data_IF_324921024072
#
_entry.id   IF_324921024072
#
_cell.length_a   1.000
_cell.length_b   1.000
_cell.length_c   1.000
_cell.angle_alpha   90.00
_cell.angle_beta   90.00
_cell.angle_gamma   90.00
#
_symmetry.space_group_name_H-M   'P 1'
#
loop_
_entity.id
_entity.type
_entity.pdbx_description
1 polymer ?
#
# COMPACT_ATOMS: atom_id res chain seq x y z
N UNK A 1 29.84 -12.99 -0.97
CA UNK A 1 29.22 -13.06 -1.03
C UNK A 1 27.63 -13.07 -1.97
N UNK A 2 28.08 -14.32 -2.84
CA UNK A 2 27.47 -14.34 -3.59
C UNK A 2 25.77 -14.43 -3.97
N UNK A 3 25.20 -12.81 -3.92
CA UNK A 3 24.07 -12.65 -4.29
C UNK A 3 23.56 -12.83 -5.20
N UNK A 4 23.09 -13.83 -5.20
CA UNK A 4 22.30 -15.33 -6.24
C UNK A 4 20.87 -14.30 -6.40
N UNK A 5 20.65 -13.87 -7.46
CA UNK A 5 18.94 -13.03 -7.71
C UNK A 5 17.91 -13.83 -8.60
N UNK A 6 17.07 -14.00 -7.29
CA UNK A 6 16.12 -14.69 -7.23
C UNK A 6 15.21 -14.48 -8.53
N UNK A 7 15.13 -15.45 -10.04
CA UNK A 7 14.51 -15.07 -10.71
C UNK A 7 12.70 -15.52 -10.71
N UNK A 8 12.02 -14.25 -10.42
CA UNK A 8 10.52 -14.89 -10.71
C UNK A 8 10.14 -14.91 -11.95
N UNK A 9 9.96 -16.20 -12.40
CA UNK A 9 9.29 -15.93 -13.75
C UNK A 9 7.54 -16.11 -13.20
N UNK A 10 7.36 -15.28 -14.56
CA UNK A 10 5.60 -15.05 -14.34
C UNK A 10 4.50 -16.06 -14.27
N UNK A 11 3.94 -15.80 -13.39
CA UNK A 11 2.90 -16.75 -13.23
C UNK A 11 2.79 -18.40 -12.90
N UNK A 12 4.19 -18.59 -12.21
CA UNK A 12 4.77 -20.02 -11.88
C UNK A 12 4.73 -20.29 -10.24
N UNK A 13 4.85 -19.08 -9.61
CA UNK A 13 5.02 -18.81 -8.38
C UNK A 13 3.77 -17.95 -7.54
N UNK A 14 3.64 -18.98 -6.37
CA UNK A 14 2.51 -18.70 -5.73
C UNK A 14 2.75 -17.46 -4.48
N UNK A 15 2.25 -16.56 -4.23
CA UNK A 15 2.49 -15.20 -3.87
C UNK A 15 3.28 -15.87 -2.38
N UNK A 16 2.81 -17.00 -1.83
CA UNK A 16 2.97 -17.49 -0.23
C UNK A 16 4.41 -17.85 -0.48
N UNK A 17 4.90 -18.16 -1.67
CA UNK A 17 6.11 -19.16 -1.67
C UNK A 17 7.24 -17.84 -1.31
N UNK A 18 7.20 -16.67 -1.87
CA UNK A 18 7.76 -15.60 -1.94
C UNK A 18 7.69 -14.77 -0.65
N UNK A 19 6.66 -14.69 0.12
CA UNK A 19 6.49 -14.12 1.50
C UNK A 19 7.57 -15.10 2.69
N UNK A 20 7.22 -16.59 2.30
CA UNK A 20 7.82 -17.45 2.86
C UNK A 20 9.83 -17.09 3.52
N UNK A 21 10.23 -16.79 2.06
CA UNK A 21 11.46 -16.04 1.82
C UNK A 21 11.59 -15.17 2.58
N UNK A 22 10.54 -13.86 3.00
CA UNK A 22 10.66 -12.75 3.53
C UNK A 22 11.19 -13.01 4.80
N UNK A 23 12.11 -12.16 5.18
CA UNK A 23 12.37 -11.21 6.69
C UNK A 23 11.33 -10.29 6.81
N UNK A 24 10.73 -10.54 8.13
CA UNK A 24 9.78 -9.47 8.76
C UNK A 24 10.32 -8.56 9.54
N UNK A 25 10.31 -7.01 8.86
CA UNK A 25 11.22 -6.09 9.63
C UNK A 25 10.43 -6.35 11.34
N UNK A 26 11.72 -6.06 11.92
CA UNK A 26 11.93 -5.78 13.12
C UNK A 26 11.72 -4.17 13.12
N UNK A 27 10.95 -3.90 13.95
CA UNK A 27 11.15 -2.08 14.20
C UNK A 27 12.66 -1.62 15.04
N UNK A 28 12.92 -2.54 15.57
CA UNK A 28 14.60 -2.76 16.92
C UNK A 28 15.70 -2.95 15.81
N UNK A 29 15.32 -3.69 15.05
CA UNK A 29 16.60 -4.14 13.97
C UNK A 29 16.88 -3.51 13.00
N UNK A 30 18.09 -2.24 12.98
CA UNK A 30 18.43 -1.00 12.65
C UNK A 30 18.99 -1.86 11.16
N UNK A 31 19.67 -2.85 11.04
CA UNK A 31 19.47 -2.95 9.67
C UNK A 31 19.26 -3.38 8.69
N UNK A 32 17.73 -3.27 8.80
CA UNK A 32 16.66 -3.01 8.30
C UNK A 32 16.59 -1.69 7.80
N UNK A 33 16.72 -0.70 8.36
CA UNK A 33 16.33 0.43 8.14
C UNK A 33 17.37 1.53 6.57
N UNK A 34 18.31 0.45 6.29
CA UNK A 34 19.03 1.41 5.38
C UNK A 34 18.30 0.91 3.82
N UNK A 35 16.79 0.56 3.98
CA UNK A 35 15.93 0.49 3.11
C UNK A 35 15.38 2.12 3.04
N UNK A 36 16.05 2.67 1.56
CA UNK A 36 15.45 4.28 1.18
C UNK A 36 13.79 4.78 2.04
N UNK A 37 12.90 3.65 1.74
CA UNK A 37 11.73 3.97 1.61
C UNK A 37 11.33 3.82 3.52
N UNK A 38 11.85 3.14 4.19
CA UNK A 38 12.01 3.03 5.26
C UNK A 38 12.76 3.90 6.30
N UNK A 39 13.56 4.20 5.67
CA UNK A 39 14.23 5.23 6.27
C UNK A 39 13.71 6.78 6.33
N UNK A 40 13.27 6.97 5.20
CA UNK A 40 12.41 8.13 4.74
C UNK A 40 10.96 8.22 5.26
N UNK A 41 10.39 7.02 5.73
CA UNK A 41 9.07 7.20 6.27
C UNK A 41 8.88 6.70 7.51
N UNK A 42 9.88 5.97 8.42
CA UNK A 42 10.03 5.08 9.42
C UNK A 42 9.54 3.98 9.18
N UNK A 43 9.14 3.43 10.44
CA UNK A 43 9.15 1.50 10.63
C UNK A 43 8.06 1.90 11.19
N UNK A 44 6.73 1.10 11.13
CA UNK A 44 5.66 0.80 11.86
C UNK A 44 5.90 -0.09 12.87
N UNK A 45 4.90 -0.03 13.86
CA UNK A 45 5.34 -0.83 14.90
C UNK A 45 5.28 -2.32 14.17
N UNK A 46 4.06 -2.90 13.45
CA UNK A 46 3.95 -4.37 12.81
C UNK A 46 5.23 -4.31 12.06
N UNK A 47 4.97 -5.96 11.67
CA UNK A 47 6.38 -6.11 10.73
C UNK A 47 5.72 -5.99 9.31
N UNK A 48 6.71 -5.19 8.37
CA UNK A 48 6.73 -4.78 6.95
C UNK A 48 7.51 -6.45 5.80
N UNK A 49 6.95 -7.06 5.70
CA UNK A 49 7.87 -7.99 4.44
C UNK A 49 9.16 -7.37 3.88
N UNK A 50 10.34 -7.29 3.74
CA UNK A 50 11.24 -7.20 2.73
C UNK A 50 11.98 -8.43 2.73
N UNK A 51 12.69 -8.79 1.72
CA UNK A 51 13.39 -9.51 0.84
C UNK A 51 14.66 -8.96 0.99
N UNK A 52 15.66 -9.47 1.30
CA UNK A 52 17.35 -9.22 1.62
C UNK A 52 18.12 -9.82 -0.04
N UNK A 53 17.33 -10.47 -0.78
CA UNK A 53 17.86 -10.78 -1.79
C UNK A 53 17.49 -10.11 -3.08
N UNK A 54 18.13 -9.97 -4.27
CA UNK A 54 17.76 -9.46 -5.49
C UNK A 54 16.74 -10.28 -6.00
N UNK A 55 15.82 -9.32 -6.37
CA UNK A 55 14.68 -10.24 -7.22
C UNK A 55 14.84 -9.81 -8.78
N UNK A 56 14.88 -10.53 -9.58
CA UNK A 56 15.04 -10.36 -11.23
C UNK A 56 13.16 -10.80 -11.44
N UNK A 57 12.56 -9.88 -11.90
CA UNK A 57 10.99 -9.66 -12.40
C UNK A 57 10.71 -8.96 -14.23
N UNK A 58 10.82 -10.04 -15.07
CA UNK A 58 11.07 -9.88 -16.12
C UNK A 58 12.08 -8.77 -16.64
N UNK A 59 13.91 -9.51 -16.24
CA UNK A 59 14.65 -8.69 -16.68
C UNK A 59 14.79 -7.03 -15.95
N UNK A 60 14.12 -6.50 -14.69
CA UNK A 60 14.11 -5.77 -13.92
C UNK A 60 14.58 -6.32 -12.57
N UNK A 61 15.93 -5.92 -12.47
CA UNK A 61 15.94 -6.45 -11.03
C UNK A 61 15.88 -5.41 -9.75
N UNK A 62 15.25 -5.71 -8.56
CA UNK A 62 14.97 -5.33 -7.67
C UNK A 62 15.70 -5.67 -6.60
N UNK A 63 16.66 -4.71 -5.88
CA UNK A 63 17.37 -4.85 -4.99
C UNK A 63 17.17 -4.98 -3.46
N UNK A 64 17.03 -5.54 -2.39
CA UNK A 64 16.56 -5.65 -1.21
C UNK A 64 15.01 -5.04 -1.51
N UNK A 65 14.06 -5.33 -2.48
CA UNK A 65 13.03 -4.81 -2.49
C UNK A 65 11.83 -4.44 -1.05
N UNK A 66 11.48 -3.43 -0.67
CA UNK A 66 10.19 -3.85 0.13
C UNK A 66 9.34 -4.89 -0.65
N UNK A 67 8.71 -5.74 -0.18
CA UNK A 67 7.46 -6.49 -0.01
C UNK A 67 6.12 -6.74 0.33
N UNK A 68 5.54 -6.20 -0.09
CA UNK A 68 3.79 -6.06 0.42
C UNK A 68 2.95 -6.80 0.27
N UNK A 69 2.34 -7.99 1.15
CA UNK A 69 1.19 -8.59 0.75
C UNK A 69 0.46 -7.75 0.48
N UNK A 70 -0.59 -8.11 -0.56
CA UNK A 70 -1.85 -7.52 -1.27
C UNK A 70 -2.94 -8.99 -0.55
N UNK A 71 -3.72 -8.26 0.03
CA UNK A 71 -5.03 -8.66 0.27
C UNK A 71 -6.29 -8.06 -0.27
N UNK A 72 -7.47 -9.55 -0.74
CA UNK A 72 -8.53 -8.92 -0.73
C UNK A 72 -9.92 -8.49 -0.12
N UNK A 73 -11.25 -7.77 -0.37
CA UNK A 73 -12.03 -7.50 0.56
C UNK A 73 -11.99 -8.34 2.03
N UNK A 74 -11.97 -9.91 1.53
CA UNK A 74 -12.13 -10.66 3.16
C UNK A 74 -10.62 -10.72 3.60
N UNK A 75 -9.55 -9.99 3.43
CA UNK A 75 -8.48 -9.77 4.40
C UNK A 75 -7.77 -11.38 3.86
N UNK A 76 -7.96 -11.81 2.74
CA UNK A 76 -7.55 -13.01 1.90
C UNK A 76 -6.74 -12.82 1.49
N UNK A 77 -5.43 -12.93 1.32
CA UNK A 77 -3.99 -12.93 0.98
C UNK A 77 -4.16 -13.80 -1.04
N UNK A 78 -3.47 -12.84 -2.06
CA UNK A 78 -3.97 -13.13 -3.32
C UNK A 78 -2.70 -12.92 -3.92
N UNK A 79 -2.00 -11.63 -3.62
CA UNK A 79 -0.68 -11.71 -4.60
C UNK A 79 0.37 -10.57 -3.74
N UNK A 80 1.57 -10.24 -4.30
CA UNK A 80 2.45 -9.50 -3.42
C UNK A 80 3.03 -8.56 -4.26
N UNK A 81 3.23 -7.37 -3.98
CA UNK A 81 3.77 -6.20 -4.79
C UNK A 81 5.25 -6.16 -4.22
N UNK A 82 5.88 -5.79 -5.07
CA UNK A 82 7.18 -5.84 -5.33
C UNK A 82 7.72 -4.36 -5.25
N UNK A 83 8.37 -3.68 -4.60
CA UNK A 83 8.77 -2.44 -4.61
C UNK A 83 10.17 -2.36 -4.54
N UNK A 84 10.82 -0.71 -5.30
CA UNK A 84 11.75 -0.36 -4.77
C UNK A 84 11.60 1.15 -5.30
N UNK A 85 12.81 2.34 -4.43
CA UNK A 85 12.72 3.76 -4.95
C UNK A 85 13.23 3.69 -6.37
N UNK A 86 11.98 4.51 -6.96
CA UNK A 86 12.34 4.85 -8.42
C UNK A 86 12.34 3.84 -9.59
N UNK A 87 11.92 2.59 -9.24
CA UNK A 87 11.53 1.31 -10.10
C UNK A 87 9.77 1.64 -9.90
N UNK A 88 9.53 0.81 -10.78
CA UNK A 88 7.94 0.55 -11.14
C UNK A 88 7.90 -0.60 -10.65
N UNK A 89 6.51 -0.63 -9.94
CA UNK A 89 5.93 -1.60 -8.41
C UNK A 89 5.42 -3.37 -9.82
N UNK A 90 6.01 -4.22 -9.06
CA UNK A 90 5.56 -5.42 -9.93
C UNK A 90 4.68 -6.09 -8.79
N UNK A 91 3.82 -6.66 -9.29
CA UNK A 91 2.41 -7.34 -8.60
C UNK A 91 2.68 -8.81 -9.34
N UNK A 92 2.85 -9.93 -8.12
CA UNK A 92 2.96 -11.09 -8.31
C UNK A 92 1.65 -12.02 -7.98
N UNK A 93 1.30 -13.00 -8.38
CA UNK A 93 1.57 -12.90 -10.07
C UNK A 93 1.03 -11.87 -10.43
N UNK A 94 1.57 -11.61 -12.00
CA UNK A 94 1.54 -10.56 -12.52
C UNK A 94 0.23 -9.97 -13.56
N UNK A 95 0.16 -8.54 -13.18
CA UNK A 95 -1.12 -8.04 -13.56
C UNK A 95 -1.67 -6.63 -12.90
N UNK A 96 -2.46 -6.40 -12.72
CA UNK A 96 -3.23 -5.68 -11.98
C UNK A 96 -3.38 -6.14 -10.43
N UNK A 97 -3.31 -4.59 -9.51
CA UNK A 97 -3.61 -5.27 -7.90
C UNK A 97 -4.87 -5.57 -7.88
N UNK A 98 -5.13 -7.36 -7.57
CA UNK A 98 -6.59 -7.70 -6.96
C UNK A 98 -7.04 -7.24 -5.64
N UNK A 99 -6.67 -6.40 -5.10
CA UNK A 99 -6.56 -5.93 -4.04
C UNK A 99 -5.76 -4.47 -3.29
N UNK A 100 -5.21 -4.68 -1.96
CA UNK A 100 -4.50 -3.31 -1.28
C UNK A 100 -3.49 -4.06 -0.47
N UNK A 101 -2.59 -3.71 -0.02
CA UNK A 101 -1.59 -3.72 1.30
C UNK A 101 -2.29 -3.10 2.43
N UNK A 102 -2.01 -3.96 3.48
CA UNK A 102 -2.85 -3.23 4.80
C UNK A 102 -1.96 -3.42 5.44
N UNK A 103 -2.21 -2.67 6.88
CA UNK A 103 -1.94 -2.85 8.11
C UNK A 103 -2.87 -2.13 8.93
N UNK A 104 -2.26 -2.92 10.42
CA UNK A 104 -3.56 -2.54 11.22
C UNK A 104 -4.69 -3.26 11.16
N UNK A 105 -5.51 -3.41 12.48
CA UNK A 105 -6.40 -4.48 12.63
C UNK A 105 -7.73 -3.97 11.77
N UNK A 106 -8.32 -4.46 10.98
CA UNK A 106 -9.78 -3.70 10.66
C UNK A 106 -10.94 -4.76 11.04
N UNK A 107 -11.70 -3.64 11.59
CA UNK A 107 -12.95 -4.04 12.06
C UNK A 107 -14.06 -2.93 11.11
N UNK A 108 -15.00 -4.01 11.08
CA UNK A 108 -16.34 -3.14 10.52
C UNK A 108 -16.87 -2.18 10.63
N UNK A 109 -16.57 -2.27 11.97
CA UNK A 109 -17.35 -0.28 13.05
C UNK A 109 -16.24 0.31 13.23
N UNK A 110 -14.94 0.19 12.86
CA UNK A 110 -13.82 1.41 12.83
C UNK A 110 -13.57 1.58 11.49
N UNK A 111 -13.02 2.70 11.91
CA UNK A 111 -12.62 3.86 10.64
C UNK A 111 -11.22 2.95 9.70
N UNK A 112 -11.36 2.97 8.60
CA UNK A 112 -10.12 2.39 7.55
C UNK A 112 -9.51 3.58 6.78
N UNK A 113 -8.52 4.20 6.37
CA UNK A 113 -7.99 5.08 6.02
C UNK A 113 -7.23 4.61 4.59
N UNK A 114 -7.56 4.87 3.62
CA UNK A 114 -7.38 4.75 2.29
C UNK A 114 -6.44 5.70 2.10
N UNK A 115 -5.07 4.99 1.23
CA UNK A 115 -4.05 5.85 1.10
C UNK A 115 -3.74 5.18 -0.72
N UNK A 116 -3.12 6.33 -1.12
CA UNK A 116 -2.59 5.54 -2.20
C UNK A 116 -1.24 6.22 -2.61
N UNK A 117 -0.29 6.43 -1.54
CA UNK A 117 1.47 6.89 -0.89
C UNK A 117 2.09 6.27 0.08
N UNK A 118 2.97 5.52 -0.65
CA UNK A 118 3.52 4.92 0.70
C UNK A 118 3.94 5.98 1.93
N UNK A 119 4.58 7.40 1.59
CA UNK A 119 4.41 8.26 2.70
C UNK A 119 3.37 8.19 3.59
N UNK A 120 2.05 8.34 3.38
CA UNK A 120 0.63 8.17 3.61
C UNK A 120 0.35 6.84 4.26
N UNK A 121 1.07 5.63 3.83
CA UNK A 121 0.56 4.59 4.31
C UNK A 121 1.41 4.25 5.73
N UNK A 122 2.19 4.91 5.83
CA UNK A 122 3.80 4.45 6.91
C UNK A 122 3.12 5.56 7.66
N UNK A 123 2.39 6.96 7.53
CA UNK A 123 2.16 8.10 8.94
C UNK A 123 1.16 7.55 9.56
N UNK A 124 -0.21 6.80 8.71
CA UNK A 124 -1.27 6.14 8.66
C UNK A 124 -1.11 4.96 9.92
N UNK A 125 0.14 4.53 9.60
CA UNK A 125 0.13 2.89 10.47
C UNK A 125 0.93 3.59 11.80
N UNK A 126 1.65 4.46 11.67
CA UNK A 126 2.11 4.87 13.10
C UNK A 126 1.04 5.25 14.17
N UNK A 127 -0.27 5.84 13.54
CA UNK A 127 -1.34 5.89 14.19
C UNK A 127 -2.31 5.28 14.90
N UNK A 128 -1.80 3.89 14.99
CA UNK A 128 -2.82 2.77 15.29
C UNK A 128 -3.66 2.75 14.43
N UNK A 129 -4.89 3.44 13.35
CA UNK A 129 -5.80 3.24 12.61
C UNK A 129 -5.05 2.08 11.68
N UNK A 130 -6.38 1.25 10.99
CA UNK A 130 -6.41 0.81 9.75
C UNK A 130 -6.08 1.13 9.07
N UNK A 131 -5.37 0.91 7.96
CA UNK A 131 -4.43 1.48 6.75
C UNK A 131 -4.64 0.38 5.58
N UNK A 132 -5.54 0.76 4.44
CA UNK A 132 -5.43 0.33 3.21
C UNK A 132 -4.62 0.82 2.23
N UNK A 133 -3.84 0.46 1.82
CA UNK A 133 -2.80 0.85 0.72
C UNK A 133 -3.39 0.61 -0.69
N UNK A 134 -3.89 1.25 -1.44
CA UNK A 134 -3.93 1.33 -2.85
C UNK A 134 -2.68 1.27 -3.36
N UNK A 135 -2.42 -0.28 -4.25
CA UNK A 135 -0.99 -0.58 -4.96
C UNK A 135 -0.97 -0.17 -6.42
N UNK A 136 -0.32 1.11 -6.85
CA UNK A 136 -0.30 1.48 -7.65
C UNK A 136 1.20 1.34 -8.62
N UNK A 137 0.80 1.04 -9.93
CA UNK A 137 2.67 1.01 -10.70
C UNK A 137 3.34 2.44 -10.42
N UNK A 138 3.41 3.38 -10.18
CA UNK A 138 3.78 4.47 -9.78
C UNK A 138 3.93 4.70 -8.13
N UNK A 139 3.69 3.87 -7.13
CA UNK A 139 3.83 3.71 -6.12
C UNK A 139 5.42 3.91 -5.87
N UNK A 140 6.31 4.00 -6.59
CA UNK A 140 7.60 4.15 -5.53
C UNK A 140 7.91 5.26 -6.14
N UNK A 141 7.43 5.95 -7.20
CA UNK A 141 7.86 7.40 -7.40
C UNK A 141 7.81 8.34 -6.60
N UNK A 142 8.65 8.92 -5.95
CA UNK A 142 8.48 10.04 -4.85
C UNK A 142 7.85 11.36 -5.52
N UNK A 143 7.55 11.92 -6.54
CA UNK A 143 6.91 12.72 -7.20
C UNK A 143 5.75 12.26 -7.91
N UNK A 144 4.93 11.44 -7.36
CA UNK A 144 3.34 11.33 -7.69
C UNK A 144 2.85 12.75 -7.53
N UNK A 145 3.05 13.97 -8.45
CA UNK A 145 2.02 15.02 -8.53
C UNK A 145 0.63 15.07 -9.34
N UNK A 146 0.59 13.75 -9.79
CA UNK A 146 -0.61 13.60 -10.73
C UNK A 146 -0.93 12.17 -10.47
N UNK A 147 -2.17 11.86 -10.06
CA UNK A 147 -3.00 10.74 -10.39
C UNK A 147 -3.75 10.44 -12.36
N UNK A 148 -3.33 9.62 -12.83
CA UNK A 148 -4.05 9.62 -14.07
C UNK A 148 -5.67 8.62 -13.81
N UNK A 149 -6.36 9.18 -14.92
CA UNK A 149 -7.83 7.99 -14.41
C UNK A 149 -7.59 6.78 -14.39
N UNK A 150 -6.77 5.87 -14.90
CA UNK A 150 -6.14 4.58 -14.28
C UNK A 150 -6.27 4.71 -13.05
N UNK A 151 -5.36 5.21 -12.26
CA UNK A 151 -4.93 5.18 -11.12
C UNK A 151 -6.39 5.36 -10.17
N UNK A 152 -7.34 6.02 -10.83
CA UNK A 152 -8.88 6.08 -10.01
C UNK A 152 -9.67 5.13 -9.67
N UNK A 153 -9.68 4.26 -11.14
CA UNK A 153 -10.12 3.24 -11.37
C UNK A 153 -9.87 2.39 -10.44
N UNK A 154 -8.39 1.99 -9.93
CA UNK A 154 -7.96 1.35 -9.28
C UNK A 154 -8.22 2.08 -7.90
N UNK A 155 -8.09 2.91 -7.51
CA UNK A 155 -8.46 3.16 -5.93
C UNK A 155 -10.56 3.03 -5.49
N UNK A 156 -10.64 3.57 -6.57
CA UNK A 156 -12.20 2.97 -6.83
C UNK A 156 -12.58 1.44 -6.53
N UNK A 157 -11.86 0.71 -7.17
CA UNK A 157 -11.85 -0.82 -7.03
C UNK A 157 -11.92 -1.08 -5.59
N UNK A 158 -10.61 -0.81 -5.00
CA UNK A 158 -10.48 -1.14 -3.74
C UNK A 158 -11.38 -0.76 -2.70
N UNK A 159 -11.76 0.52 -2.54
CA UNK A 159 -12.84 1.50 -2.15
C UNK A 159 -14.17 0.76 -2.03
N UNK A 160 -14.57 -0.16 -3.11
CA UNK A 160 -15.65 -0.95 -3.63
C UNK A 160 -15.60 -2.60 -3.04
N UNK A 161 -14.42 -2.99 -2.91
CA UNK A 161 -14.32 -4.25 -2.59
C UNK A 161 -14.21 -4.17 -0.30
N UNK A 162 -13.89 -2.71 0.33
CA UNK A 162 -13.80 -2.64 1.26
C UNK A 162 -15.31 -2.01 1.82
N UNK A 163 -16.13 -1.94 0.68
CA UNK A 163 -17.54 -1.61 1.22
C UNK A 163 -18.29 -2.74 0.99
N UNK A 164 -18.31 -3.89 -0.15
CA UNK A 164 -18.62 -5.16 -0.13
C UNK A 164 -18.58 -6.04 0.85
N UNK A 165 -17.11 -6.02 1.62
CA UNK A 165 -17.01 -6.34 2.54
C UNK A 165 -17.56 -6.01 3.92
N UNK A 166 -18.29 -4.65 3.59
CA UNK A 166 -18.86 -4.17 5.34
C UNK A 166 -18.48 -3.76 5.94
N UNK A 167 -17.18 -3.23 5.35
CA UNK A 167 -16.48 -1.87 5.69
C UNK A 167 -17.57 -0.46 5.51
N UNK A 168 -18.03 0.41 6.54
CA UNK A 168 -19.06 1.57 6.51
C UNK A 168 -18.17 2.57 6.81
N UNK A 169 -16.83 2.98 7.20
CA UNK A 169 -16.26 4.11 7.55
C UNK A 169 -14.91 4.01 7.04
N UNK A 170 -14.74 4.16 5.93
CA UNK A 170 -14.05 4.63 4.66
C UNK A 170 -13.29 6.15 4.66
N UNK A 171 -12.31 6.56 4.95
CA UNK A 171 -11.93 7.82 5.09
C UNK A 171 -10.25 7.68 3.94
N UNK A 172 -10.29 8.97 2.95
CA UNK A 172 -9.37 8.97 2.32
C UNK A 172 -8.39 10.55 2.20
N UNK A 173 -7.34 10.45 3.03
CA UNK A 173 -6.68 11.37 2.79
C UNK A 173 -6.31 12.02 1.24
N UNK A 174 -6.82 13.72 1.14
CA UNK A 174 -6.68 14.12 0.06
C UNK A 174 -6.11 15.52 0.21
N UNK A 175 -4.74 16.03 -0.70
CA UNK A 175 -4.18 17.29 -0.62
C UNK A 175 -5.72 17.92 -0.86
N UNK A 176 -5.22 19.50 -0.59
CA UNK A 176 -6.44 20.51 -0.61
C UNK A 176 -6.80 20.65 -1.84
N UNK A 177 -5.50 20.97 -3.21
CA UNK A 177 -5.63 21.26 -4.18
C UNK A 177 -6.26 20.48 -5.06
N UNK A 178 -6.40 19.03 -4.47
CA UNK A 178 -6.73 18.15 -5.14
C UNK A 178 -8.67 17.61 -5.00
N UNK A 179 -8.70 17.89 -3.67
CA UNK A 179 -10.13 17.70 -3.34
C UNK A 179 -11.41 18.50 -4.49
N UNK A 180 -11.05 19.50 -4.94
CA UNK A 180 -11.84 20.15 -6.30
C UNK A 180 -11.76 19.38 -7.47
N UNK A 181 -10.47 18.95 -7.30
CA UNK A 181 -10.71 17.89 -8.92
C UNK A 181 -11.64 17.50 -9.31
N UNK A 182 -12.37 17.13 -10.56
CA UNK A 182 -13.51 16.40 -10.92
C UNK A 182 -13.53 14.95 -10.76
N UNK A 183 -12.40 14.41 -10.64
CA UNK A 183 -12.52 12.69 -10.61
C UNK A 183 -12.24 12.48 -8.93
N UNK A 184 -12.17 13.24 -7.99
CA UNK A 184 -12.38 13.03 -6.33
C UNK A 184 -13.58 12.77 -6.10
N UNK A 185 -14.17 14.14 -6.74
CA UNK A 185 -15.79 14.57 -6.46
C UNK A 185 -16.61 13.24 -7.36
N UNK A 186 -15.67 12.73 -8.10
CA UNK A 186 -16.53 11.61 -8.39
C UNK A 186 -16.29 10.47 -7.94
N UNK A 187 -15.42 10.62 -7.22
CA UNK A 187 -15.22 8.96 -6.54
C UNK A 187 -15.72 9.25 -5.08
N UNK A 188 -16.18 10.29 -4.36
CA UNK A 188 -16.95 10.49 -3.30
C UNK A 188 -18.31 10.28 -3.62
N UNK A 189 -18.95 10.59 -4.46
CA UNK A 189 -20.35 10.75 -5.15
C UNK A 189 -20.34 8.62 -5.45
N UNK A 190 -19.76 8.57 -6.21
CA UNK A 190 -19.88 7.11 -6.70
C UNK A 190 -19.39 5.99 -5.38
N UNK A 191 -18.85 6.51 -4.41
CA UNK A 191 -17.92 5.77 -3.35
C UNK A 191 -18.75 5.72 -1.76
N UNK A 192 -18.68 4.81 -1.44
CA UNK A 192 -18.62 4.99 0.39
C UNK A 192 -17.77 5.97 0.64
N UNK A 193 -16.54 6.76 0.36
CA UNK A 193 -15.25 6.99 0.75
C UNK A 193 -15.77 8.70 1.54
N UNK A 194 -15.41 8.57 2.39
CA UNK A 194 -15.51 10.39 2.75
C UNK A 194 -13.88 10.92 2.76
N UNK A 195 -13.54 11.68 1.63
CA UNK A 195 -12.61 12.41 1.65
C UNK A 195 -12.27 13.44 2.71
N UNK A 196 -10.80 13.01 3.39
CA UNK A 196 -10.18 14.27 4.01
C UNK A 196 -9.26 15.15 4.00
N UNK A 197 -9.39 16.60 3.63
CA UNK A 197 -8.52 17.39 4.10
C UNK A 197 -6.87 16.91 4.79
N UNK A 198 -5.88 16.60 3.79
CA UNK A 198 -4.61 15.77 4.56
C UNK A 198 -4.10 17.30 5.79
N UNK A 199 -4.54 18.56 5.43
CA UNK A 199 -3.84 20.02 6.68
C UNK A 199 -4.70 20.17 7.44
N UNK A 200 -6.08 19.71 7.12
CA UNK A 200 -6.85 19.97 8.20
C UNK A 200 -6.09 19.19 9.51
N UNK A 201 -5.57 19.55 10.30
CA UNK A 201 -4.77 18.70 11.80
C UNK A 201 -6.51 18.35 12.38
N UNK A 202 -6.68 16.46 11.95
CA UNK A 202 -7.30 15.86 12.12
C UNK A 202 -7.41 16.39 14.21
N UNK A 203 -8.67 17.11 14.17
CA UNK A 203 -9.21 17.54 15.50
C UNK A 203 -9.55 16.60 15.59
N UNK A 204 -8.19 15.80 16.97
CA UNK A 204 -8.53 14.28 17.31
C UNK A 204 -10.34 14.38 17.99
N UNK A 205 -11.12 15.23 18.21
CA UNK A 205 -12.03 14.91 18.67
C UNK A 205 -13.39 14.97 17.67
N UNK A 206 -13.03 14.69 16.26
CA UNK A 206 -14.06 14.14 15.12
C UNK A 206 -13.88 12.41 14.43
N UNK A 207 -12.95 11.92 14.95
CA UNK A 207 -12.55 10.80 15.02
C UNK A 207 -13.39 9.71 16.46
N UNK A 208 -13.40 10.97 17.54
CA UNK A 208 -13.65 9.82 18.83
C UNK A 208 -15.17 10.44 18.83
N UNK A 209 -15.95 10.69 18.65
CA UNK A 209 -17.51 10.81 18.61
C UNK A 209 -18.15 10.17 17.63
#
# INVERSE_FOLDING_TARGET
>A
MNNTAQNFQHGLIEPATILAQCTTINPVDKTYLNHSIIERFGSPEQPIYIDQSNVDINGVIYEQPLILPIVNGQLEFVQCAVLQDGQRVSVIPDGLAKGFARYGDFHHDKPVIITYSLESFFKVAQTGYAVALVVLPTLCNAHLTELKPFDFEQIQFVINQLSKAGYTQLYMPVRPEYIQLELFKKLEQNTAVKLLNQYQKADQSEFLT
#
